data_IF_781406694382
#
_entry.id   IF_781406694382
#
_cell.length_a   1.000
_cell.length_b   1.000
_cell.length_c   1.000
_cell.angle_alpha   90.00
_cell.angle_beta   90.00
_cell.angle_gamma   90.00
#
_symmetry.space_group_name_H-M   'P 1'
#
loop_
_entity.id
_entity.type
_entity.pdbx_description
1 polymer ?
#
# COMPACT_ATOMS: atom_id res chain seq x y z
N UNK A 1 -13.34 1.66 -32.26
CA UNK A 1 -12.54 0.23 -31.62
C UNK A 1 -12.88 -0.02 -29.95
N UNK A 2 -14.08 -0.16 -29.67
CA UNK A 2 -14.53 -0.23 -28.48
C UNK A 2 -13.55 -1.05 -27.30
N UNK A 3 -13.35 -0.27 -26.49
CA UNK A 3 -12.67 -0.68 -25.22
C UNK A 3 -13.02 -1.71 -24.26
N UNK A 4 -12.73 -2.86 -24.73
CA UNK A 4 -13.63 -4.00 -23.64
C UNK A 4 -13.94 -3.49 -22.38
N UNK A 5 -15.26 -3.31 -21.73
CA UNK A 5 -15.57 -3.08 -20.93
C UNK A 5 -15.51 -4.90 -19.71
N UNK A 6 -13.86 -4.65 -18.71
CA UNK A 6 -13.80 -5.85 -17.95
C UNK A 6 -14.93 -5.42 -17.37
N UNK A 7 -15.59 -6.86 -16.82
CA UNK A 7 -17.15 -7.30 -15.82
C UNK A 7 -15.78 -7.40 -14.63
N UNK A 8 -16.68 -6.77 -13.62
CA UNK A 8 -16.42 -6.57 -12.68
C UNK A 8 -16.15 -7.94 -11.79
N UNK A 9 -16.71 -8.99 -11.94
CA UNK A 9 -16.41 -10.53 -11.53
C UNK A 9 -15.02 -11.40 -12.10
N UNK A 10 -14.17 -10.26 -13.01
CA UNK A 10 -13.01 -10.87 -13.27
C UNK A 10 -12.04 -10.26 -12.85
N UNK A 11 -12.11 -9.15 -11.52
CA UNK A 11 -11.26 -9.00 -10.57
C UNK A 11 -10.56 -9.93 -10.01
N UNK A 12 -10.39 -11.32 -10.75
CA UNK A 12 -9.45 -12.21 -9.97
C UNK A 12 -8.45 -11.99 -9.58
N UNK A 13 -7.79 -13.00 -8.27
CA UNK A 13 -6.46 -12.39 -7.71
C UNK A 13 -5.62 -12.43 -8.61
N UNK A 14 -5.99 -13.27 -10.03
CA UNK A 14 -4.65 -13.11 -10.84
C UNK A 14 -4.59 -11.50 -11.86
N UNK A 15 -5.68 -11.22 -12.08
CA UNK A 15 -5.60 -9.61 -12.17
C UNK A 15 -4.59 -8.81 -11.39
N UNK A 16 -5.09 -8.52 -9.74
CA UNK A 16 -4.18 -8.28 -8.95
C UNK A 16 -2.62 -8.60 -8.96
N UNK A 17 -2.33 -9.76 -9.60
CA UNK A 17 -0.81 -10.45 -9.34
C UNK A 17 -0.56 -9.81 -10.60
N UNK A 18 -1.36 -9.95 -11.75
CA UNK A 18 -0.27 -9.58 -13.06
C UNK A 18 0.01 -8.02 -12.92
N UNK A 19 -1.04 -7.14 -12.02
CA UNK A 19 -1.01 -5.63 -12.38
C UNK A 19 0.39 -5.25 -10.97
N UNK A 20 0.36 -6.26 -9.98
CA UNK A 20 1.55 -5.97 -9.20
C UNK A 20 3.27 -6.37 -10.18
N UNK A 21 2.77 -7.35 -10.97
CA UNK A 21 3.99 -7.95 -11.63
C UNK A 21 3.82 -6.87 -13.11
N UNK A 22 2.92 -6.13 -13.16
CA UNK A 22 3.36 -5.25 -14.04
C UNK A 22 4.58 -3.92 -13.69
N UNK A 23 3.93 -3.40 -12.24
CA UNK A 23 4.37 -2.41 -11.58
C UNK A 23 5.59 -2.16 -10.69
N UNK A 24 6.82 -1.99 -11.01
CA UNK A 24 8.42 -1.98 -10.28
C UNK A 24 7.82 -1.27 -9.05
N UNK A 25 7.08 -1.04 -8.44
CA UNK A 25 6.77 0.05 -7.49
C UNK A 25 6.81 -0.66 -6.27
N UNK A 26 6.86 -0.07 -4.96
CA UNK A 26 7.01 -0.53 -3.69
C UNK A 26 5.30 -0.10 -2.82
N UNK A 27 4.45 -1.75 -2.72
CA UNK A 27 3.33 -1.28 -2.68
C UNK A 27 3.24 -1.86 -0.47
N UNK A 28 2.42 -0.84 0.10
CA UNK A 28 2.39 -1.08 1.70
C UNK A 28 1.14 -1.16 1.63
N UNK A 29 0.74 -2.37 2.98
CA UNK A 29 -0.85 -1.90 3.15
C UNK A 29 -1.28 -1.60 4.38
N UNK A 30 -1.52 -1.06 4.54
CA UNK A 30 -1.76 0.21 6.17
C UNK A 30 -2.84 0.08 6.51
N UNK A 31 -3.45 -0.25 7.90
CA UNK A 31 -4.41 0.08 8.28
C UNK A 31 -4.82 1.98 8.39
N UNK A 32 -5.99 1.96 9.03
CA UNK A 32 -6.14 3.89 8.87
C UNK A 32 -5.99 4.49 10.56
N UNK A 33 -5.07 3.68 11.25
CA UNK A 33 -4.30 3.65 12.44
C UNK A 33 -3.30 3.93 11.79
N UNK A 34 -3.05 3.29 10.69
CA UNK A 34 -1.12 3.40 10.81
C UNK A 34 0.00 2.75 10.83
N UNK A 35 -0.79 1.15 11.24
CA UNK A 35 0.24 -0.19 10.97
C UNK A 35 0.57 -0.54 10.02
N UNK A 36 1.76 -1.02 9.73
CA UNK A 36 1.94 -1.64 8.21
C UNK A 36 1.65 -3.33 8.60
N UNK A 37 0.85 -3.80 7.92
CA UNK A 37 -0.08 -5.11 7.83
C UNK A 37 0.79 -6.21 6.89
N UNK A 38 0.90 -5.34 5.39
CA UNK A 38 1.78 -6.27 4.77
C UNK A 38 2.64 -5.49 3.42
N UNK A 39 3.42 -6.08 2.75
CA UNK A 39 4.13 -5.20 1.94
C UNK A 39 4.34 -5.71 0.56
N UNK A 40 4.55 -5.49 -0.53
CA UNK A 40 4.71 -5.93 -1.67
C UNK A 40 5.72 -5.05 -2.78
N UNK A 41 6.63 -5.75 -3.21
CA UNK A 41 7.79 -4.94 -3.94
C UNK A 41 9.00 -6.14 -4.52
N UNK A 42 9.62 -6.02 -5.59
CA UNK A 42 10.27 -6.68 -6.09
C UNK A 42 11.78 -6.60 -5.59
N UNK A 43 11.90 -5.27 -5.54
CA UNK A 43 13.87 -5.21 -5.45
C UNK A 43 13.41 -4.44 -3.74
N UNK A 44 13.47 -5.59 -3.00
CA UNK A 44 13.74 -5.97 -1.49
C UNK A 44 15.07 -4.88 -0.86
N UNK A 45 15.83 -4.86 -1.81
CA UNK A 45 17.46 -4.08 -1.79
C UNK A 45 17.39 -2.90 -1.96
N UNK A 46 15.88 -2.16 -2.06
CA UNK A 46 15.49 -0.66 -2.15
C UNK A 46 15.19 -0.26 -0.45
N UNK A 47 14.19 -1.05 -0.02
CA UNK A 47 14.09 -1.10 1.73
C UNK A 47 14.92 -0.11 2.31
N UNK A 48 14.55 0.49 3.20
CA UNK A 48 15.23 1.28 3.87
C UNK A 48 16.26 0.37 5.14
N UNK A 49 14.92 -0.51 5.97
CA UNK A 49 14.99 -1.62 6.42
C UNK A 49 14.47 -2.85 6.39
N UNK A 50 15.03 -4.36 6.25
CA UNK A 50 14.76 -5.17 6.29
C UNK A 50 12.60 -5.50 6.87
N UNK A 51 11.60 -5.93 5.90
CA UNK A 51 10.25 -6.09 6.13
C UNK A 51 10.03 -6.54 7.96
N UNK A 52 11.13 -7.06 8.06
CA UNK A 52 10.86 -7.69 9.80
C UNK A 52 10.65 -6.57 11.12
N UNK A 53 11.38 -5.17 10.43
CA UNK A 53 11.76 -4.21 11.17
C UNK A 53 10.57 -3.43 11.03
N UNK A 54 9.44 -3.23 9.84
CA UNK A 54 8.48 -2.57 9.83
C UNK A 54 7.26 -3.19 9.80
N UNK A 55 6.99 -4.49 9.56
CA UNK A 55 5.68 -5.82 9.20
C UNK A 55 5.01 -5.39 11.20
N UNK A 56 4.12 -5.15 11.14
CA UNK A 56 3.23 -4.88 12.11
C UNK A 56 3.46 -3.89 13.46
N UNK A 57 4.05 -2.98 12.50
CA UNK A 57 4.51 -1.50 13.63
C UNK A 57 3.71 -0.33 12.87
N UNK A 58 3.88 0.19 13.79
CA UNK A 58 3.35 2.04 13.45
C UNK A 58 4.33 2.94 12.50
N UNK A 59 3.63 2.95 11.17
CA UNK A 59 4.57 4.10 10.46
C UNK A 59 5.54 5.39 10.96
N UNK A 60 4.90 5.96 12.29
CA UNK A 60 5.67 6.73 13.02
C UNK A 60 6.78 5.74 13.66
N UNK A 61 7.12 4.74 13.84
CA UNK A 61 8.00 3.80 14.99
C UNK A 61 9.03 3.49 13.39
N UNK A 62 8.86 3.54 12.88
CA UNK A 62 9.32 3.32 11.51
C UNK A 62 10.24 3.97 10.72
N UNK A 63 9.47 5.45 10.13
CA UNK A 63 10.06 6.21 8.92
C UNK A 63 10.40 7.52 10.08
N UNK A 64 10.91 8.36 9.28
CA UNK A 64 11.30 9.85 9.64
C UNK A 64 10.24 10.54 10.48
N UNK A 65 10.17 11.29 11.22
CA UNK A 65 8.81 11.99 11.88
C UNK A 65 8.96 12.89 11.05
N UNK A 66 8.87 14.16 10.29
CA UNK A 66 8.65 14.22 8.87
C UNK A 66 7.48 13.76 7.86
N UNK A 67 7.92 12.14 7.79
CA UNK A 67 7.18 11.46 6.97
C UNK A 67 6.00 10.95 7.72
N UNK A 68 6.40 10.62 8.61
CA UNK A 68 5.47 9.80 9.36
C UNK A 68 3.94 10.57 9.65
N UNK A 69 4.47 11.62 10.07
CA UNK A 69 3.43 12.92 10.12
C UNK A 69 2.55 12.64 8.77
N UNK A 70 3.54 13.10 7.56
CA UNK A 70 2.50 13.59 6.55
C UNK A 70 1.62 12.02 6.30
N UNK A 71 2.16 10.77 6.63
CA UNK A 71 1.19 9.82 6.70
C UNK A 71 0.01 9.92 7.36
N UNK A 72 0.26 10.14 8.94
CA UNK A 72 -0.76 10.22 9.41
C UNK A 72 -2.13 11.14 9.23
N UNK A 73 -1.64 12.11 8.66
CA UNK A 73 -2.31 13.02 7.95
C UNK A 73 -3.00 12.83 6.74
N UNK A 74 -2.53 11.94 6.27
CA UNK A 74 -3.07 11.42 4.57
C UNK A 74 -4.41 10.28 4.99
N UNK A 75 -3.92 9.33 5.89
CA UNK A 75 -4.60 8.83 6.56
C UNK A 75 -6.10 8.75 7.57
N UNK A 76 -5.92 9.85 8.32
CA UNK A 76 -6.99 10.08 8.51
C UNK A 76 -8.12 10.53 7.48
N UNK A 77 -7.29 11.80 6.55
CA UNK A 77 -7.87 12.39 5.54
C UNK A 77 -8.83 11.51 4.83
N UNK A 78 -8.19 10.21 4.93
CA UNK A 78 -8.48 9.04 4.14
C UNK A 78 -9.84 8.39 4.97
N UNK A 79 -9.66 7.81 6.35
CA UNK A 79 -10.61 7.70 7.24
C UNK A 79 -12.03 8.51 7.30
N UNK A 80 -11.95 9.75 6.87
CA UNK A 80 -13.21 10.76 6.53
C UNK A 80 -14.17 10.52 5.26
N UNK A 81 -12.88 10.10 4.41
CA UNK A 81 -13.49 9.94 2.65
C UNK A 81 -14.59 9.01 2.55
N UNK A 82 -14.71 8.16 3.26
CA UNK A 82 -15.65 7.16 3.71
C UNK A 82 -17.25 7.40 3.49
N UNK A 83 -17.44 8.99 3.46
CA UNK A 83 -19.17 9.28 3.19
C UNK A 83 -19.48 9.20 1.77
N UNK A 84 -19.67 8.10 0.73
CA UNK A 84 -20.45 8.26 -0.45
C UNK A 84 -21.62 7.21 -0.74
#
# INVERSE_FOLDING_TARGET
>A
MTLPRIPAQYLQVDFLNALFEAMPDLYFLLTLDGVIEDFRGRQLDQLFVPPEAFLGHHVADVLPEELAAQFVQALAEAGHSNEV
#
